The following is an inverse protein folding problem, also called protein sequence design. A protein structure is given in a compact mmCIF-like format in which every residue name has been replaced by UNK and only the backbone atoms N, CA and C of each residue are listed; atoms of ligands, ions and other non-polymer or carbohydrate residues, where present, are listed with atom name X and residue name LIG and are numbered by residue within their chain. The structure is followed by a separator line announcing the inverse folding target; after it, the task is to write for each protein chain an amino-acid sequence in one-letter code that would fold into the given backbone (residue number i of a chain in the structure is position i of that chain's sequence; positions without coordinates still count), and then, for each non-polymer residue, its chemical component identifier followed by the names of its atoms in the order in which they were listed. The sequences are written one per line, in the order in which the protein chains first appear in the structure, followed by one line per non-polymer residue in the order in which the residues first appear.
data_IF_121796944908
#
_entry.id   IF_121796944908
#
_cell.length_a   1.000
_cell.length_b   1.000
_cell.length_c   1.000
_cell.angle_alpha   90.00
_cell.angle_beta   90.00
_cell.angle_gamma   90.00
#
_symmetry.space_group_name_H-M   'P 1'
#
loop_
_entity.id
_entity.type
_entity.pdbx_description
1 polymer ?
#
# COMPACT_ATOMS: atom_id res chain seq x y z
N UNK A 1 15.70 -32.47 -7.35
CA UNK A 1 15.37 -31.61 -6.10
C UNK A 1 16.08 -30.73 -5.99
N UNK A 2 15.95 -29.84 -6.87
CA UNK A 2 16.61 -28.19 -6.64
C UNK A 2 16.05 -27.52 -5.93
N UNK A 3 16.72 -26.95 -4.61
CA UNK A 3 16.36 -25.87 -4.19
C UNK A 3 16.56 -24.60 -4.64
N UNK A 4 15.65 -23.46 -4.67
CA UNK A 4 16.26 -22.14 -5.58
C UNK A 4 15.63 -21.60 -4.32
N UNK A 5 15.81 -21.16 -3.29
CA UNK A 5 15.39 -19.98 -2.36
C UNK A 5 16.33 -19.04 -3.03
N UNK A 6 16.08 -17.33 -3.59
CA UNK A 6 16.23 -16.36 -3.11
C UNK A 6 15.59 -15.45 -3.95
N UNK A 7 14.22 -15.11 -3.15
CA UNK A 7 13.31 -14.19 -4.73
C UNK A 7 14.31 -12.62 -3.72
N UNK A 8 15.29 -12.11 -4.39
CA UNK A 8 15.53 -11.32 -4.26
C UNK A 8 14.88 -9.80 -3.59
N UNK A 9 14.08 -9.99 -2.62
CA UNK A 9 13.08 -8.45 -2.38
C UNK A 9 14.19 -7.63 -1.31
N UNK A 10 15.33 -7.72 -2.09
CA UNK A 10 16.23 -6.04 -1.19
C UNK A 10 16.64 -4.91 -2.36
N UNK A 11 15.61 -3.93 -2.25
CA UNK A 11 16.20 -2.95 -3.10
C UNK A 11 14.83 -1.80 -2.71
N UNK A 12 14.64 -1.46 -1.54
CA UNK A 12 14.16 0.14 -1.29
C UNK A 12 13.83 0.75 0.23
N UNK A 13 15.34 0.17 0.85
CA UNK A 13 15.87 0.44 2.23
C UNK A 13 16.48 1.56 1.94
N UNK A 14 16.84 2.37 1.42
CA UNK A 14 16.98 3.62 1.16
C UNK A 14 17.22 4.83 0.45
N UNK A 15 16.15 5.29 0.83
CA UNK A 15 15.35 6.80 0.74
C UNK A 15 15.44 7.31 1.79
N UNK A 16 15.84 6.97 3.26
CA UNK A 16 15.95 8.04 4.42
C UNK A 16 17.05 8.68 4.20
N UNK A 17 16.92 10.08 3.18
CA UNK A 17 17.18 11.24 3.72
C UNK A 17 16.66 12.29 4.27
N UNK A 18 17.39 12.79 5.23
CA UNK A 18 17.05 13.85 6.59
C UNK A 18 16.42 14.90 5.99
N UNK A 19 15.21 14.79 5.20
CA UNK A 19 14.52 15.92 4.58
C UNK A 19 14.00 16.93 6.20
N UNK A 20 14.56 17.34 6.79
CA UNK A 20 13.93 17.73 8.44
C UNK A 20 15.20 18.66 8.55
N UNK A 21 16.18 19.60 7.75
CA UNK A 21 17.44 20.21 7.92
C UNK A 21 17.78 20.68 6.49
N UNK A 22 16.95 22.22 6.26
CA UNK A 22 16.37 23.04 5.70
C UNK A 22 14.91 23.44 5.55
N UNK A 23 14.77 24.77 5.43
CA UNK A 23 15.41 26.66 6.02
C UNK A 23 14.33 27.18 5.98
N UNK A 24 14.18 28.32 7.15
CA UNK A 24 13.34 29.49 7.06
C UNK A 24 13.09 29.76 6.12
N UNK A 25 11.94 30.20 5.73
CA UNK A 25 11.17 31.24 4.76
C UNK A 25 9.93 30.94 4.67
N UNK A 26 9.47 31.57 5.53
CA UNK A 26 7.76 32.12 5.54
C UNK A 26 7.28 31.99 4.09
N UNK A 27 7.74 31.77 3.11
CA UNK A 27 6.90 32.28 2.26
C UNK A 27 5.15 31.35 2.33
N UNK A 28 4.08 31.85 2.43
CA UNK A 28 2.84 30.91 2.52
C UNK A 28 2.95 29.88 0.99
N UNK A 29 3.82 28.86 1.21
CA UNK A 29 3.70 27.57 0.39
C UNK A 29 1.99 27.20 0.01
N UNK A 30 1.09 28.19 -0.57
CA UNK A 30 -0.13 27.57 -1.37
C UNK A 30 -0.16 26.92 -1.96
N UNK A 31 -0.71 26.02 -1.03
CA UNK A 31 -1.09 24.24 -1.00
C UNK A 31 -1.50 24.33 -2.71
N UNK A 32 -0.74 23.29 -2.83
CA UNK A 32 -1.47 23.30 -4.72
C UNK A 32 -2.68 22.85 -4.75
N UNK A 33 -3.27 23.95 -5.58
CA UNK A 33 -4.81 22.88 -5.94
C UNK A 33 -4.87 22.54 -6.91
N UNK A 34 -5.56 21.60 -7.25
CA UNK A 34 -5.92 20.57 -8.44
C UNK A 34 -6.60 20.86 -9.29
N UNK A 35 -6.36 20.53 -10.29
CA UNK A 35 -7.68 20.79 -11.43
C UNK A 35 -8.67 20.11 -11.51
N UNK A 36 -9.63 19.62 -11.76
CA UNK A 36 -10.54 18.40 -11.12
C UNK A 36 -10.33 16.98 -12.39
N UNK A 37 -9.45 17.63 -13.28
CA UNK A 37 -8.98 16.56 -14.15
C UNK A 37 -7.87 16.10 -13.50
N UNK A 38 -6.88 16.15 -12.36
CA UNK A 38 -5.87 16.50 -11.96
C UNK A 38 -6.12 15.73 -11.05
N UNK A 39 -7.48 15.81 -9.76
CA UNK A 39 -8.17 15.62 -8.70
C UNK A 39 -8.79 14.24 -9.26
N UNK A 40 -9.21 14.10 -10.17
CA UNK A 40 -10.05 12.80 -11.35
C UNK A 40 -8.56 11.64 -11.04
N UNK A 41 -7.72 12.10 -11.83
CA UNK A 41 -6.37 11.09 -11.75
C UNK A 41 -5.74 10.68 -10.48
N UNK A 42 -5.93 11.40 -9.21
CA UNK A 42 -5.45 11.33 -7.97
C UNK A 42 -6.46 9.86 -7.38
N UNK A 43 -7.64 10.55 -7.62
CA UNK A 43 -9.16 9.58 -7.11
C UNK A 43 -8.51 8.16 -7.52
N UNK A 44 -8.79 8.29 -8.98
CA UNK A 44 -8.33 6.90 -9.62
C UNK A 44 -7.39 6.37 -9.11
N UNK A 45 -5.77 7.19 -9.17
CA UNK A 45 -4.63 6.04 -8.19
C UNK A 45 -4.85 5.76 -6.84
N UNK A 46 -5.54 6.57 -6.27
CA UNK A 46 -6.21 6.09 -4.51
C UNK A 46 -6.55 4.56 -4.64
N UNK A 47 -7.82 4.89 -5.61
CA UNK A 47 -8.68 3.43 -5.81
C UNK A 47 -8.29 2.54 -6.29
N UNK A 48 -7.14 2.26 -7.47
CA UNK A 48 -6.53 1.39 -7.54
C UNK A 48 -5.44 0.63 -6.40
N UNK A 49 -5.16 1.61 -5.88
CA UNK A 49 -4.17 1.45 -4.84
C UNK A 49 -4.85 0.67 -3.59
N UNK A 50 -6.15 0.87 -3.48
CA UNK A 50 -7.13 0.11 -2.66
C UNK A 50 -7.63 -0.89 -3.23
N UNK A 51 -8.25 -1.46 -4.01
CA UNK A 51 -8.34 -2.14 -4.97
C UNK A 51 -7.24 -3.59 -5.16
N UNK A 52 -5.95 -3.15 -4.91
CA UNK A 52 -5.13 -4.03 -5.50
C UNK A 52 -4.39 -4.82 -3.77
N UNK A 53 -4.30 -3.65 -3.38
CA UNK A 53 -4.28 -4.07 -1.48
C UNK A 53 -5.48 -5.09 -1.35
N UNK A 54 -6.60 -4.51 -1.23
CA UNK A 54 -7.47 -5.85 -0.75
C UNK A 54 -7.21 -6.98 -1.62
N UNK A 55 -7.10 -7.30 -3.00
CA UNK A 55 -6.34 -8.60 -3.39
C UNK A 55 -5.47 -8.85 -2.72
N UNK A 56 -4.16 -8.34 -2.94
CA UNK A 56 -3.08 -8.75 -1.64
C UNK A 56 -3.94 -9.48 -0.45
N UNK A 57 -4.27 -8.95 0.45
CA UNK A 57 -5.24 -9.27 0.99
C UNK A 57 -6.13 -10.84 1.19
N UNK A 58 -6.83 -10.96 0.21
CA UNK A 58 -7.30 -12.48 0.15
C UNK A 58 -6.15 -12.86 -0.38
N UNK A 59 -5.50 -12.73 -0.99
CA UNK A 59 -4.68 -13.65 -1.81
C UNK A 59 -3.33 -14.53 0.06
N UNK A 60 -3.01 -13.47 0.63
CA UNK A 60 -2.25 -13.42 1.98
C UNK A 60 -3.27 -14.54 2.83
N UNK A 61 -4.62 -14.46 3.16
CA UNK A 61 -5.49 -14.99 3.66
C UNK A 61 -5.76 -16.49 3.31
N UNK A 62 -5.73 -16.47 1.88
CA UNK A 62 -5.73 -17.99 1.12
C UNK A 62 -4.55 -18.80 1.40
N UNK A 63 -3.43 -18.15 1.13
CA UNK A 63 -1.70 -18.97 1.15
C UNK A 63 -1.82 -19.20 2.35
N UNK A 64 -2.24 -17.93 3.67
CA UNK A 64 -1.89 -18.59 4.64
C UNK A 64 -2.95 -20.07 5.42
N UNK A 65 -3.74 -20.11 4.70
CA UNK A 65 -4.89 -21.24 5.14
C UNK A 65 -4.06 -22.97 5.78
N UNK A 66 -4.00 -23.14 6.52
CA UNK A 66 -3.61 -24.36 7.05
C UNK A 66 -4.28 -25.49 6.03
N UNK A 67 -3.47 -26.63 5.73
CA UNK A 67 -3.67 -28.23 4.60
C UNK A 67 -4.23 -27.36 3.53
N UNK A 68 -4.05 -26.30 2.98
CA UNK A 68 -4.29 -25.99 1.92
C UNK A 68 -3.75 -26.95 0.90
N UNK A 69 -4.07 -27.32 -0.53
CA UNK A 69 -3.43 -28.01 -1.27
C UNK A 69 -2.28 -27.40 -1.89
N UNK A 70 -0.62 -27.49 -1.75
CA UNK A 70 0.36 -26.78 -2.21
C UNK A 70 0.33 -26.16 -3.00
N UNK A 71 -0.76 -26.80 -4.47
CA UNK A 71 -0.41 -26.04 -5.86
C UNK A 71 -1.82 -24.66 -5.48
N UNK A 72 -2.51 -24.62 -4.80
CA UNK A 72 -3.14 -24.10 -4.51
C UNK A 72 -2.58 -22.60 -3.45
N UNK A 73 -1.89 -22.56 -2.23
CA UNK A 73 -1.47 -22.47 -1.81
C UNK A 73 -0.12 -21.31 -2.10
N UNK A 74 1.05 -22.12 -3.36
CA UNK A 74 1.61 -21.66 -4.29
C UNK A 74 1.10 -20.34 -5.54
N UNK A 75 0.06 -21.04 -5.69
CA UNK A 75 -0.64 -20.08 -6.43
C UNK A 75 -1.32 -18.17 -6.13
N UNK A 76 -1.73 -19.12 -4.97
CA UNK A 76 -2.15 -17.87 -3.63
C UNK A 76 -0.81 -16.64 -3.30
N UNK A 77 0.26 -17.35 -3.10
CA UNK A 77 1.57 -16.90 -2.78
C UNK A 77 1.83 -16.12 -4.21
N UNK A 78 2.22 -16.47 -5.04
CA UNK A 78 2.00 -15.53 -6.86
C UNK A 78 1.53 -14.38 -6.84
N UNK A 79 -0.08 -14.81 -6.40
CA UNK A 79 -1.38 -13.64 -6.31
C UNK A 79 -0.96 -12.82 -5.57
N UNK A 80 -1.00 -12.92 -4.43
CA UNK A 80 -0.17 -11.95 -3.37
C UNK A 80 1.24 -11.21 -3.68
N UNK A 81 1.94 -11.88 -4.13
CA UNK A 81 3.51 -11.02 -4.62
C UNK A 81 3.13 -10.26 -5.82
N UNK A 82 2.28 -10.69 -6.98
CA UNK A 82 1.98 -9.88 -7.98
C UNK A 82 1.17 -8.49 -7.80
N UNK A 83 0.47 -8.57 -6.86
CA UNK A 83 -0.59 -7.72 -6.31
C UNK A 83 0.06 -6.63 -5.25
N UNK A 84 0.70 -7.03 -4.51
CA UNK A 84 1.80 -6.42 -3.53
C UNK A 84 2.64 -5.11 -4.98
N UNK A 85 3.11 -5.89 -5.99
CA UNK A 85 3.88 -5.31 -7.00
C UNK A 85 3.05 -4.19 -7.53
N UNK A 86 1.98 -4.52 -7.46
CA UNK A 86 0.58 -3.50 -8.18
C UNK A 86 0.45 -2.78 -7.16
N UNK A 87 0.66 -2.30 -6.18
CA UNK A 87 0.42 -1.41 -4.61
C UNK A 87 1.87 -0.79 -4.97
N UNK A 88 2.93 -1.08 -4.95
CA UNK A 88 4.15 -0.08 -5.03
C UNK A 88 4.21 0.43 -6.52
N UNK A 89 3.69 -0.15 -7.66
CA UNK A 89 3.98 0.51 -8.54
C UNK A 89 2.58 1.62 -8.87
N UNK A 90 1.54 1.75 -8.19
CA UNK A 90 0.36 2.70 -7.88
C UNK A 90 0.96 3.76 -7.03
N UNK A 91 1.66 2.78 -5.90
CA UNK A 91 2.52 4.13 -4.66
C UNK A 91 3.57 5.25 -5.83
N UNK A 92 4.57 4.40 -6.62
CA UNK A 92 4.85 5.40 -7.58
C UNK A 92 4.68 6.30 -8.77
N UNK A 93 3.28 6.09 -9.12
CA UNK A 93 2.32 6.94 -9.86
C UNK A 93 1.95 7.48 -9.66
N UNK A 94 1.58 7.81 -8.01
CA UNK A 94 0.79 8.71 -7.12
C UNK A 94 2.08 9.92 -6.72
N UNK A 95 3.19 9.48 -6.14
CA UNK A 95 4.63 10.02 -6.16
C UNK A 95 4.79 10.98 -7.11
N UNK A 96 4.44 10.60 -8.71
CA UNK A 96 4.85 12.06 -9.95
C UNK A 96 3.62 12.56 -10.29
N UNK A 97 2.43 12.48 -9.35
CA UNK A 97 1.42 13.40 -9.58
C UNK A 97 1.29 14.45 -8.68
N UNK A 98 1.05 15.61 -8.98
CA UNK A 98 0.86 17.02 -8.27
C UNK A 98 -0.41 16.29 -7.05
N UNK A 99 0.26 16.10 -5.74
CA UNK A 99 -1.16 16.12 -4.51
C UNK A 99 -0.85 17.36 -3.78
N UNK A 100 -2.16 17.30 -3.07
CA UNK A 100 -2.16 18.40 -1.78
C UNK A 100 -1.35 17.95 -1.19
N UNK A 101 -1.24 18.64 0.07
CA UNK A 101 -0.51 18.00 1.32
C UNK A 101 -0.84 17.57 1.78
N UNK A 102 -2.13 17.31 2.22
CA UNK A 102 -2.61 15.96 2.97
C UNK A 102 -2.91 15.06 2.23
N UNK A 103 -2.88 14.68 0.60
CA UNK A 103 -2.72 13.32 -0.07
C UNK A 103 -1.36 12.82 0.08
N UNK A 104 -0.33 14.17 -0.10
CA UNK A 104 0.95 13.65 0.31
C UNK A 104 1.40 13.07 1.62
N UNK A 105 1.04 13.46 2.30
CA UNK A 105 0.93 13.06 3.91
C UNK A 105 0.30 11.74 4.15
N UNK A 106 -0.71 11.43 3.81
CA UNK A 106 -1.79 10.01 3.41
C UNK A 106 -0.50 9.18 2.84
N UNK A 107 -0.03 9.52 1.38
CA UNK A 107 0.73 8.60 0.71
C UNK A 107 2.02 8.30 1.49
N UNK A 108 2.52 9.02 1.97
CA UNK A 108 3.59 9.05 3.26
C UNK A 108 3.55 7.64 4.23
N UNK A 109 2.30 8.24 4.54
CA UNK A 109 2.25 6.70 5.73
C UNK A 109 1.62 5.45 5.20
N UNK A 110 0.91 5.60 4.33
CA UNK A 110 0.47 4.84 3.47
C UNK A 110 1.71 3.84 3.41
N UNK A 111 2.75 4.35 2.94
CA UNK A 111 3.69 3.54 2.18
C UNK A 111 4.45 3.24 3.30
N UNK A 112 4.94 3.71 4.79
CA UNK A 112 5.61 3.25 5.71
C UNK A 112 4.40 2.13 6.30
N UNK A 113 3.65 2.34 6.32
CA UNK A 113 2.59 0.92 6.99
C UNK A 113 2.18 -0.28 6.06
N UNK A 114 2.21 -0.30 4.73
CA UNK A 114 2.51 -1.37 3.92
C UNK A 114 4.15 -1.78 3.92
N UNK A 115 4.61 -1.13 3.57
CA UNK A 115 6.34 -1.82 4.01
C UNK A 115 6.54 -2.58 5.59
N UNK A 116 6.11 -2.17 6.55
CA UNK A 116 5.86 -2.71 7.83
C UNK A 116 4.98 -4.85 7.02
N UNK A 117 3.40 -4.05 6.89
CA UNK A 117 2.64 -5.03 6.62
C UNK A 117 3.53 -6.13 5.68
N UNK A 118 4.02 -5.93 4.40
CA UNK A 118 4.44 -6.79 4.11
C UNK A 118 5.91 -7.26 4.32
N UNK A 119 6.44 -7.14 5.28
CA UNK A 119 7.32 -7.44 6.49
C UNK A 119 7.22 -8.22 6.93
N UNK A 120 5.65 -8.28 7.45
CA UNK A 120 4.51 -9.21 8.73
C UNK A 120 4.32 -10.34 7.62
N UNK A 121 3.76 -9.81 6.51
CA UNK A 121 3.08 -11.20 5.19
C UNK A 121 4.55 -11.87 5.31
N UNK A 122 5.50 -12.03 4.55
CA UNK A 122 6.73 -12.44 4.67
C UNK A 122 6.86 -13.43 5.46
N UNK A 123 6.80 -13.09 7.17
CA UNK A 123 6.99 -13.72 8.13
C UNK A 123 6.07 -14.96 8.69
N UNK A 124 4.85 -14.69 7.92
CA UNK A 124 3.64 -15.15 8.07
C UNK A 124 3.64 -16.50 6.58
N UNK A 125 4.24 -15.72 5.75
CA UNK A 125 4.50 -17.31 4.65
C UNK A 125 5.77 -17.99 5.10
N UNK A 126 6.53 -17.20 5.55
CA UNK A 126 8.22 -18.58 5.78
C UNK A 126 8.15 -18.86 6.67
N UNK A 127 8.02 -18.11 7.58
CA UNK A 127 8.26 -18.46 8.97
C UNK A 127 7.36 -19.96 9.43
N UNK A 128 6.48 -19.94 8.96
CA UNK A 128 5.42 -21.65 9.27
C UNK A 128 4.40 -21.31 10.44
N UNK A 129 4.98 -20.15 11.49
CA UNK A 129 3.70 -19.88 12.70
C UNK A 129 2.69 -18.71 11.70
N UNK A 130 2.14 -19.02 10.69
CA UNK A 130 0.70 -18.67 10.55
C UNK A 130 -0.23 -18.73 11.27
N UNK A 131 0.37 -18.34 12.80
CA UNK A 131 -1.67 -18.61 13.58
C UNK A 131 -2.39 -17.63 13.18
N UNK A 132 -3.57 -18.27 13.59
CA UNK A 132 -4.38 -16.98 13.24
C UNK A 132 -4.66 -15.54 13.85
N UNK A 133 -4.26 -15.59 15.16
CA UNK A 133 -4.25 -14.58 15.53
C UNK A 133 -3.24 -13.50 14.66
N UNK A 134 -1.80 -14.15 14.23
CA UNK A 134 -1.09 -13.16 13.56
C UNK A 134 -1.79 -12.65 12.02
N UNK A 135 -2.48 -13.56 11.48
CA UNK A 135 -3.37 -13.56 10.28
C UNK A 135 -4.14 -12.21 10.35
N UNK A 136 -4.72 -12.31 11.79
CA UNK A 136 -5.70 -11.41 12.13
C UNK A 136 -5.35 -9.71 12.19
N UNK A 137 -4.37 -10.25 13.35
CA UNK A 137 -3.01 -8.78 13.60
C UNK A 137 -3.04 -7.81 12.27
N UNK A 138 -2.21 -9.01 11.50
CA UNK A 138 -2.04 -8.31 10.03
C UNK A 138 -3.16 -8.03 9.39
N UNK A 139 -4.08 -8.32 9.25
CA UNK A 139 -5.54 -8.09 8.72
C UNK A 139 -6.11 -6.89 9.03
N UNK A 140 -5.92 -6.80 10.25
CA UNK A 140 -6.00 -5.36 10.68
C UNK A 140 -5.14 -4.14 10.85
N UNK A 141 -4.37 -4.28 10.65
CA UNK A 141 -2.73 -3.38 10.25
C UNK A 141 -3.16 -2.76 8.79
N UNK A 142 -3.95 -3.54 7.99
CA UNK A 142 -4.60 -3.53 6.40
C UNK A 142 -5.84 -2.19 6.49
N UNK A 143 -6.93 -2.60 7.81
CA UNK A 143 -7.61 -2.16 7.43
C UNK A 143 -7.77 -0.56 8.10
N UNK A 144 -6.27 0.26 8.61
CA UNK A 144 -6.10 0.76 9.29
C UNK A 144 -5.83 2.06 7.71
N UNK A 145 -4.83 1.15 7.05
CA UNK A 145 -4.29 1.45 5.67
C UNK A 145 -5.68 2.00 4.76
N UNK A 146 -6.56 1.37 4.90
CA UNK A 146 -8.04 1.40 3.85
C UNK A 146 -8.65 2.35 4.58
N UNK A 147 -8.86 2.42 5.97
CA UNK A 147 -9.30 3.81 6.27
C UNK A 147 -8.45 5.17 5.87
N UNK A 148 -7.25 4.96 5.90
CA UNK A 148 -6.65 6.13 5.51
C UNK A 148 -6.69 6.67 4.03
N UNK A 149 -6.68 5.72 2.84
CA UNK A 149 -7.18 5.59 1.65
C UNK A 149 -8.77 6.47 1.61
N UNK A 150 -9.59 5.77 1.99
CA UNK A 150 -11.16 5.89 2.21
C UNK A 150 -11.03 7.76 2.54
N UNK A 151 -10.58 8.14 3.75
CA UNK A 151 -10.50 9.54 4.19
C UNK A 151 -9.93 10.46 2.98
N UNK A 152 -8.95 10.38 2.09
CA UNK A 152 -8.65 10.51 1.17
C UNK A 152 -9.40 10.29 -0.52
N UNK A 153 -9.90 9.44 -0.35
CA UNK A 153 -11.62 9.38 -1.49
C UNK A 153 -12.53 9.98 -1.41
N UNK A 154 -12.97 10.01 0.13
CA UNK A 154 -14.42 10.99 0.60
C UNK A 154 -14.11 12.47 0.14
N UNK A 155 -12.57 13.01 0.82
CA UNK A 155 -12.33 14.46 0.50
C UNK A 155 -12.35 14.83 -0.80
N UNK A 156 -12.19 13.93 -1.92
CA UNK A 156 -12.26 14.36 -2.84
C UNK A 156 -13.56 14.55 -3.70
N UNK A 157 -14.68 13.77 -3.26
CA UNK A 157 -15.82 13.76 -3.16
C UNK A 157 -16.89 14.52 -2.86
N UNK A 158 -17.67 15.34 -3.61
CA UNK A 158 -18.89 16.09 -3.35
C UNK A 158 -19.85 15.62 -2.09
N UNK A 159 -20.99 16.49 -2.18
CA UNK A 159 -22.43 16.30 -1.21
C UNK A 159 -23.59 15.37 -2.16
N UNK A 160 -23.14 15.06 -3.43
CA UNK A 160 -23.15 14.46 -4.36
C UNK A 160 -22.78 13.29 -5.25
N UNK A 161 -21.55 13.08 -4.73
CA UNK A 161 -20.54 11.77 -4.92
C UNK A 161 -19.81 12.05 -6.30
N UNK A 162 -19.84 13.36 -6.60
CA UNK A 162 -19.05 13.57 -8.20
C UNK A 162 -17.86 13.98 -7.60
N UNK A 163 -16.80 13.96 -8.14
CA UNK A 163 -15.35 14.24 -8.05
C UNK A 163 -14.80 15.59 -8.67
N UNK A 164 -14.62 16.24 -7.40
CA UNK A 164 -14.48 18.03 -7.74
C UNK A 164 -13.22 18.15 -8.49
#
# INVERSE_FOLDING_TARGET
MIRTPVVALALLLAITAPVLAQSSSEAEETEPTLSPAETLNVYAGFGKLEAHMAKAAGALMVAATPDLPELIASDAREEFSSEAAQVERHVLELNEMTLTKSQDMALVAFSEAWALALTEADTILTEGDASVERIWAWWESLNALDELIDGQLSAMLGDDGTVF
#
